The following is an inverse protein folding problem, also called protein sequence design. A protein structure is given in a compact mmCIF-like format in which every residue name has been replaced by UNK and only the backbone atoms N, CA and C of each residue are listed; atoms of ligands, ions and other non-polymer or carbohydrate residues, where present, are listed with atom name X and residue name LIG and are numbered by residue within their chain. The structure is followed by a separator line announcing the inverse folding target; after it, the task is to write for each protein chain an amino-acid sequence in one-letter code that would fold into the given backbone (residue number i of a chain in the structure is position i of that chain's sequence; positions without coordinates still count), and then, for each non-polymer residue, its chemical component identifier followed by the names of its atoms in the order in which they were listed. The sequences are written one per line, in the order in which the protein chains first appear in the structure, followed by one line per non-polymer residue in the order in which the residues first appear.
data_IF_756113220914
#
_entry.id   IF_756113220914
#
_cell.length_a   1.000
_cell.length_b   1.000
_cell.length_c   1.000
_cell.angle_alpha   90.00
_cell.angle_beta   90.00
_cell.angle_gamma   90.00
#
_symmetry.space_group_name_H-M   'P 1'
#
loop_
_entity.id
_entity.type
_entity.pdbx_description
1 polymer ?
#
# COMPACT_ATOMS: atom_id res chain seq x y z
N UNK A 1 17.06 23.69 -4.98
CA UNK A 1 15.78 24.15 -5.39
C UNK A 1 14.70 22.72 -5.51
N UNK A 2 13.60 23.03 -4.55
CA UNK A 2 12.50 22.36 -4.61
C UNK A 2 12.37 22.14 -6.38
N UNK A 3 12.09 20.76 -6.81
CA UNK A 3 11.64 20.43 -8.82
C UNK A 3 10.39 20.65 -7.97
N UNK A 4 9.77 21.50 -9.27
CA UNK A 4 7.91 21.44 -9.71
C UNK A 4 7.59 20.09 -10.30
N UNK A 5 6.42 20.26 -9.61
CA UNK A 5 5.69 18.98 -10.18
C UNK A 5 5.18 18.76 -11.83
N UNK A 6 5.94 19.70 -12.58
CA UNK A 6 5.76 19.57 -13.76
C UNK A 6 7.27 19.15 -14.36
N UNK A 7 8.62 19.83 -13.70
CA UNK A 7 9.72 18.74 -13.37
C UNK A 7 9.90 17.52 -13.30
N UNK A 8 9.29 17.14 -12.11
CA UNK A 8 8.87 15.87 -11.82
C UNK A 8 8.21 14.79 -12.56
N UNK A 9 7.13 15.33 -13.32
CA UNK A 9 6.36 14.32 -13.94
C UNK A 9 7.14 14.28 -15.54
N UNK A 10 7.41 13.16 -16.32
CA UNK A 10 7.63 13.02 -17.54
C UNK A 10 6.78 14.19 -18.57
N UNK A 11 7.74 14.40 -19.38
CA UNK A 11 7.38 15.31 -20.25
C UNK A 11 6.49 15.23 -21.08
N UNK A 12 5.92 13.92 -21.58
CA UNK A 12 4.48 13.23 -22.62
C UNK A 12 3.60 13.01 -21.84
N UNK A 13 3.59 12.77 -20.72
CA UNK A 13 2.53 12.80 -19.63
C UNK A 13 2.32 13.95 -18.97
N UNK A 14 2.96 15.00 -18.18
CA UNK A 14 2.72 16.66 -18.56
C UNK A 14 1.68 16.83 -19.31
N UNK A 15 2.05 16.56 -21.24
CA UNK A 15 1.57 17.37 -22.34
C UNK A 15 0.26 16.70 -22.61
N UNK A 16 -0.03 15.50 -22.12
CA UNK A 16 -1.24 14.17 -22.45
C UNK A 16 -2.63 15.19 -22.00
N UNK A 17 -3.60 14.86 -23.01
CA UNK A 17 -4.75 15.35 -22.88
C UNK A 17 -5.53 13.82 -22.56
N UNK A 18 -6.51 13.74 -21.13
CA UNK A 18 -6.55 12.49 -20.90
C UNK A 18 -7.84 12.17 -21.71
N UNK A 19 -8.02 10.88 -21.72
CA UNK A 19 -9.22 10.68 -22.22
C UNK A 19 -10.72 10.98 -21.64
N UNK A 20 -11.37 11.64 -21.92
CA UNK A 20 -12.22 12.16 -21.96
C UNK A 20 -13.94 11.16 -22.37
N UNK A 21 -14.54 11.16 -21.79
CA UNK A 21 -16.36 9.93 -21.89
C UNK A 21 -17.44 11.10 -22.08
N UNK A 22 -18.03 11.22 -22.65
CA UNK A 22 -19.28 11.85 -22.97
C UNK A 22 -20.04 12.19 -21.52
N UNK A 23 -20.01 11.58 -20.59
CA UNK A 23 -20.63 11.66 -19.26
C UNK A 23 -19.51 12.79 -18.81
N UNK A 24 -18.50 12.36 -18.26
CA UNK A 24 -17.46 13.38 -18.25
C UNK A 24 -17.87 15.13 -18.19
N UNK A 25 -18.00 14.95 -19.95
CA UNK A 25 -17.91 16.09 -19.99
C UNK A 25 -19.74 16.97 -20.24
N UNK A 26 -20.90 16.42 -19.73
CA UNK A 26 -22.33 16.44 -19.66
C UNK A 26 -22.23 17.18 -17.63
N UNK A 27 -22.41 18.44 -18.14
CA UNK A 27 -22.54 19.32 -16.62
C UNK A 27 -23.86 19.78 -16.44
N UNK A 28 -25.00 18.44 -17.20
CA UNK A 28 -26.35 19.33 -17.56
C UNK A 28 -27.31 18.33 -15.90
N UNK A 29 -28.13 18.58 -16.44
CA UNK A 29 -29.34 17.84 -14.96
C UNK A 29 -29.20 16.28 -15.46
N UNK A 30 -29.79 15.30 -14.20
CA UNK A 30 -29.94 14.46 -14.59
C UNK A 30 -30.14 13.56 -15.61
N UNK A 31 -29.34 12.69 -16.02
CA UNK A 31 -29.49 12.29 -17.55
C UNK A 31 -30.30 11.19 -17.17
N UNK A 32 -31.46 10.63 -18.03
CA UNK A 32 -32.49 9.42 -18.08
C UNK A 32 -32.26 8.69 -19.06
N UNK A 33 -31.09 8.82 -20.26
CA UNK A 33 -30.87 8.28 -21.76
C UNK A 33 -29.23 8.35 -21.37
N UNK A 34 -28.82 6.86 -21.49
CA UNK A 34 -27.17 6.85 -22.25
C UNK A 34 -27.26 5.92 -23.40
N UNK A 35 -26.70 6.61 -24.31
CA UNK A 35 -26.61 6.29 -25.98
C UNK A 35 -25.25 6.89 -26.31
N UNK A 36 -23.76 6.97 -25.13
CA UNK A 36 -22.70 7.37 -25.02
C UNK A 36 -21.86 6.37 -25.44
N UNK A 37 -21.49 5.25 -24.88
CA UNK A 37 -20.81 4.21 -24.80
C UNK A 37 -20.84 2.99 -25.30
N UNK A 38 -21.54 3.12 -26.28
CA UNK A 38 -22.23 1.88 -26.89
C UNK A 38 -22.58 0.86 -25.96
N UNK A 39 -23.26 0.49 -25.06
CA UNK A 39 -23.74 -0.62 -24.25
C UNK A 39 -24.45 -0.96 -24.46
N UNK A 40 -24.49 -2.43 -24.71
CA UNK A 40 -26.03 -3.03 -24.10
C UNK A 40 -27.13 -2.52 -23.39
N UNK A 41 -27.90 -2.62 -23.58
CA UNK A 41 -28.92 -1.57 -22.81
C UNK A 41 -29.92 -2.63 -21.81
N UNK A 42 -29.70 -3.90 -22.38
CA UNK A 42 -30.19 -5.54 -21.70
C UNK A 42 -29.03 -5.63 -20.08
N UNK A 43 -29.85 -6.48 -19.05
CA UNK A 43 -28.87 -7.05 -18.10
C UNK A 43 -28.51 -6.03 -16.92
N UNK A 44 -29.27 -5.37 -16.90
CA UNK A 44 -29.04 -4.13 -15.65
C UNK A 44 -29.03 -5.45 -14.14
N UNK A 45 -27.91 -4.82 -13.46
CA UNK A 45 -27.64 -3.60 -13.31
C UNK A 45 -26.20 -3.41 -13.84
N UNK A 46 -25.79 -4.47 -14.36
CA UNK A 46 -24.53 -4.96 -15.19
C UNK A 46 -24.02 -4.37 -16.34
N UNK A 47 -24.84 -3.54 -16.86
CA UNK A 47 -24.81 -3.27 -18.38
C UNK A 47 -24.36 -1.94 -18.80
N UNK A 48 -23.80 -0.64 -17.43
CA UNK A 48 -23.45 0.53 -18.03
C UNK A 48 -22.05 0.29 -16.81
N UNK A 49 -21.14 0.80 -18.05
CA UNK A 49 -20.33 1.44 -17.06
C UNK A 49 -19.91 2.24 -16.01
N UNK A 50 -19.22 2.11 -14.74
CA UNK A 50 -18.83 2.42 -13.32
C UNK A 50 -18.93 4.16 -13.66
N UNK A 51 -18.77 4.35 -12.52
CA UNK A 51 -18.61 6.45 -12.83
C UNK A 51 -16.76 6.29 -12.79
N UNK A 52 -16.59 7.04 -13.77
CA UNK A 52 -14.84 6.97 -14.32
C UNK A 52 -14.06 7.81 -12.86
N UNK A 53 -14.45 8.68 -12.16
CA UNK A 53 -14.01 9.41 -11.01
C UNK A 53 -14.37 9.22 -9.85
N UNK A 54 -15.28 7.48 -10.00
CA UNK A 54 -15.68 7.43 -7.96
C UNK A 54 -16.29 7.81 -7.71
N UNK A 55 -17.18 8.83 -8.06
CA UNK A 55 -17.51 10.27 -6.94
C UNK A 55 -18.11 9.56 -5.60
N UNK A 56 -19.03 8.89 -5.45
CA UNK A 56 -19.77 8.40 -4.40
C UNK A 56 -19.04 7.80 -3.58
N UNK A 57 -17.94 6.76 -3.80
CA UNK A 57 -17.13 6.21 -3.32
C UNK A 57 -15.87 6.81 -2.71
N UNK A 58 -15.50 8.23 -3.00
CA UNK A 58 -14.16 8.88 -2.67
C UNK A 58 -15.19 10.16 -1.60
N UNK A 59 -16.66 10.45 -2.18
CA UNK A 59 -17.24 11.01 -0.89
C UNK A 59 -17.77 10.20 0.23
N UNK A 60 -17.98 8.96 0.26
CA UNK A 60 -17.87 8.16 1.82
C UNK A 60 -16.35 7.92 2.03
N UNK A 61 -15.27 7.39 1.32
CA UNK A 61 -13.76 7.71 2.00
C UNK A 61 -13.33 9.20 2.67
N UNK A 62 -13.80 10.08 1.89
CA UNK A 62 -13.47 11.56 2.33
C UNK A 62 -14.07 11.66 4.27
N UNK A 63 -15.21 11.22 4.07
CA UNK A 63 -15.62 11.66 5.28
C UNK A 63 -14.67 10.64 6.97
N UNK A 64 -14.45 9.73 6.35
CA UNK A 64 -13.70 8.72 7.50
C UNK A 64 -11.83 8.98 7.46
N UNK A 65 -11.60 9.35 6.51
CA UNK A 65 -10.29 9.89 5.70
C UNK A 65 -10.17 11.15 6.21
N UNK A 66 -11.09 11.90 6.22
CA UNK A 66 -10.95 13.03 6.57
C UNK A 66 -9.93 14.14 5.42
N UNK A 67 -10.68 13.29 4.43
CA UNK A 67 -9.49 14.53 3.34
C UNK A 67 -10.28 14.66 2.08
N UNK A 68 -10.13 15.69 1.62
CA UNK A 68 -10.99 16.25 -0.20
C UNK A 68 -10.97 14.84 -0.79
N UNK A 69 -12.06 14.87 -1.71
CA UNK A 69 -12.61 13.67 -2.51
C UNK A 69 -11.83 14.30 -3.65
N UNK A 70 -10.97 14.70 -3.90
CA UNK A 70 -10.52 15.52 -4.93
C UNK A 70 -9.09 15.35 -4.54
N UNK A 71 -8.72 15.11 -3.47
CA UNK A 71 -7.13 14.35 -2.74
C UNK A 71 -6.91 12.62 -2.49
N UNK A 72 -7.60 12.05 -3.47
CA UNK A 72 -8.18 10.88 -3.48
C UNK A 72 -8.19 10.08 -4.50
N UNK A 73 -7.29 9.37 -4.95
CA UNK A 73 -6.93 8.37 -6.13
C UNK A 73 -7.34 7.14 -5.99
N UNK A 74 -7.87 6.16 -6.79
CA UNK A 74 -8.38 4.96 -6.56
C UNK A 74 -8.24 4.04 -7.31
N UNK A 75 -7.70 2.80 -7.17
CA UNK A 75 -6.40 1.81 -8.46
C UNK A 75 -7.49 0.42 -7.80
N UNK A 76 -7.18 -0.50 -8.62
CA UNK A 76 -6.98 -1.92 -8.82
C UNK A 76 -5.95 -2.47 -7.56
N UNK A 77 -6.19 -2.30 -5.84
CA UNK A 77 -5.25 -2.32 -5.21
C UNK A 77 -4.20 -1.21 -5.48
N UNK A 78 -3.55 -0.93 -3.91
CA UNK A 78 -2.26 -0.27 -4.10
C UNK A 78 -1.37 -0.10 -5.01
N UNK A 79 -1.38 -1.25 -5.95
CA UNK A 79 -0.48 -1.58 -6.87
C UNK A 79 -0.80 -0.98 -8.26
N UNK A 80 -1.62 -1.01 -8.12
CA UNK A 80 -2.13 0.33 -9.58
C UNK A 80 -2.07 1.89 -9.32
N UNK A 81 -2.13 2.35 -7.89
CA UNK A 81 -1.12 3.55 -7.42
C UNK A 81 0.21 3.67 -7.63
N UNK A 82 1.10 2.39 -7.25
CA UNK A 82 2.48 2.22 -7.32
C UNK A 82 3.03 2.14 -8.88
N UNK A 83 2.48 1.30 -9.79
CA UNK A 83 2.86 1.39 -11.17
C UNK A 83 2.45 2.71 -11.82
N UNK A 84 1.47 3.57 -11.84
CA UNK A 84 0.81 4.86 -12.61
C UNK A 84 2.05 5.77 -11.54
N UNK A 85 2.70 5.88 -10.14
CA UNK A 85 3.94 6.60 -10.35
C UNK A 85 5.07 6.74 -11.09
N UNK A 86 5.45 4.88 -11.15
CA UNK A 86 6.33 5.10 -11.90
C UNK A 86 6.26 5.51 -13.56
N UNK A 87 5.25 5.35 -14.42
CA UNK A 87 4.75 5.54 -15.04
C UNK A 87 4.08 7.26 -15.41
N UNK A 88 4.21 7.65 -14.40
CA UNK A 88 4.06 9.21 -14.56
C UNK A 88 5.50 9.82 -14.10
N UNK A 89 6.31 9.83 -13.47
CA UNK A 89 7.10 10.62 -13.37
C UNK A 89 8.44 9.90 -13.18
N UNK A 90 8.64 8.45 -13.88
CA UNK A 90 10.09 8.23 -14.07
C UNK A 90 10.40 7.91 -15.72
N UNK A 91 11.22 8.65 -16.32
CA UNK A 91 11.69 8.24 -17.87
C UNK A 91 12.43 7.01 -17.92
N UNK A 92 11.98 6.07 -18.70
CA UNK A 92 12.97 4.73 -18.39
C UNK A 92 13.99 5.00 -18.89
N UNK A 93 15.07 4.22 -18.17
CA UNK A 93 16.57 4.22 -18.55
C UNK A 93 17.02 5.48 -18.09
N UNK A 94 16.60 6.33 -17.72
CA UNK A 94 17.14 7.20 -17.72
C UNK A 94 16.93 7.79 -16.10
N UNK A 95 15.74 7.93 -15.27
CA UNK A 95 15.62 8.03 -13.85
C UNK A 95 15.78 7.24 -13.05
N UNK A 96 15.35 7.37 -11.94
CA UNK A 96 16.05 6.19 -10.81
C UNK A 96 15.01 6.31 -9.53
N UNK A 97 14.72 5.28 -8.65
CA UNK A 97 14.09 5.57 -7.56
C UNK A 97 14.65 4.28 -6.64
N UNK A 98 14.97 5.40 -5.24
CA UNK A 98 15.38 5.16 -3.65
C UNK A 98 14.20 4.21 -3.33
N UNK A 99 14.90 2.69 -2.23
CA UNK A 99 13.88 2.53 -1.50
C UNK A 99 14.71 1.93 -0.50
N UNK A 100 13.69 1.56 0.75
CA UNK A 100 14.33 1.05 2.27
C UNK A 100 14.92 -0.46 1.19
N UNK A 101 15.40 -1.13 2.16
CA UNK A 101 15.57 -2.55 2.23
C UNK A 101 16.02 -3.63 3.18
N UNK A 102 15.01 -4.68 3.78
CA UNK A 102 14.04 -4.53 3.17
C UNK A 102 12.69 -4.11 3.17
N UNK A 103 11.55 -4.46 2.27
CA UNK A 103 10.79 -4.27 1.77
C UNK A 103 9.83 -4.50 1.22
N UNK A 104 8.59 -4.24 0.89
CA UNK A 104 7.20 -4.83 -0.65
C UNK A 104 8.26 -4.48 -1.83
N UNK A 105 8.17 -6.16 -1.97
CA UNK A 105 8.66 -6.43 -3.06
C UNK A 105 7.88 -5.72 -4.76
N UNK A 106 6.65 -5.34 -4.72
CA UNK A 106 6.60 -5.02 -5.67
C UNK A 106 7.03 -3.56 -6.19
N UNK A 107 7.47 -2.78 -4.97
CA UNK A 107 8.10 -1.55 -5.73
C UNK A 107 9.25 -1.58 -6.74
N UNK A 108 10.26 -3.07 -6.36
CA UNK A 108 11.20 -3.31 -7.33
C UNK A 108 10.35 -4.21 -8.61
N UNK A 109 9.62 -4.33 -8.27
CA UNK A 109 8.86 -5.28 -9.60
C UNK A 109 8.12 -4.43 -10.59
N UNK A 110 7.76 -3.40 -9.59
CA UNK A 110 6.80 -2.25 -11.13
C UNK A 110 8.53 -0.85 -11.52
N UNK A 111 9.32 -1.04 -10.56
CA UNK A 111 10.68 -0.40 -11.36
C UNK A 111 11.38 -1.16 -12.46
N UNK A 112 11.08 -2.22 -12.73
CA UNK A 112 12.25 -3.29 -13.39
C UNK A 112 10.90 -3.56 -14.51
N UNK A 113 9.62 -3.77 -14.52
CA UNK A 113 8.65 -3.40 -15.57
C UNK A 113 8.59 -1.96 -16.51
N UNK A 114 9.06 -0.95 -15.26
CA UNK A 114 9.24 0.20 -16.16
C UNK A 114 10.21 0.92 -16.30
N UNK A 115 11.36 -0.31 -16.63
CA UNK A 115 12.90 -0.30 -17.01
C UNK A 115 13.19 1.07 -15.96
N UNK A 116 13.22 1.00 -15.07
CA UNK A 116 13.88 2.03 -13.96
C UNK A 116 14.43 1.64 -13.33
N UNK A 117 15.96 2.39 -12.84
CA UNK A 117 16.89 2.01 -11.98
C UNK A 117 16.50 1.61 -9.99
N UNK A 118 16.83 0.97 -9.61
CA UNK A 118 15.79 0.90 -8.70
C UNK A 118 17.20 0.79 -7.34
N UNK A 119 17.30 1.70 -6.62
CA UNK A 119 18.31 1.60 -5.24
C UNK A 119 17.60 1.60 -3.99
N UNK A 120 18.68 0.48 -3.57
CA UNK A 120 18.31 -0.22 -1.96
C UNK A 120 19.35 0.40 -1.28
N UNK A 121 18.84 0.81 -0.08
CA UNK A 121 19.29 1.42 0.97
C UNK A 121 18.80 0.74 2.38
N UNK A 122 19.85 -0.28 2.76
CA UNK A 122 19.85 -1.62 3.81
C UNK A 122 19.39 -0.85 4.83
N UNK A 123 18.08 -1.06 5.61
CA UNK A 123 17.59 -0.57 7.48
C UNK A 123 19.01 -1.00 8.15
N UNK A 124 18.49 -0.53 9.60
CA UNK A 124 19.43 -1.15 10.39
C UNK A 124 19.32 -2.58 11.28
N UNK A 125 19.98 -2.87 12.21
CA UNK A 125 19.85 -3.84 12.96
C UNK A 125 18.23 -4.25 13.72
N UNK A 126 18.20 -3.12 14.27
CA UNK A 126 16.65 -2.68 14.17
C UNK A 126 15.12 -2.44 13.44
N UNK A 127 15.66 -2.60 12.04
CA UNK A 127 15.10 -2.18 10.99
C UNK A 127 14.30 -0.39 10.98
N UNK A 128 15.51 0.36 11.14
CA UNK A 128 15.30 1.37 11.24
C UNK A 128 15.84 1.99 10.13
N UNK A 129 15.27 2.65 9.21
CA UNK A 129 16.40 3.61 8.29
C UNK A 129 16.63 5.42 8.99
N UNK A 130 17.79 6.01 7.77
CA UNK A 130 17.99 6.84 8.31
C UNK A 130 17.86 8.40 7.20
N UNK A 131 17.35 9.30 7.01
CA UNK A 131 16.94 9.95 5.90
C UNK A 131 18.02 10.52 5.15
N UNK A 132 18.83 10.28 6.06
CA UNK A 132 20.28 11.23 5.46
C UNK A 132 20.91 10.13 4.49
N UNK A 133 20.62 8.74 4.84
CA UNK A 133 21.40 7.94 4.16
C UNK A 133 20.57 7.21 2.72
N UNK A 134 19.24 7.64 3.11
CA UNK A 134 18.39 7.76 1.69
C UNK A 134 18.63 9.03 0.61
N UNK A 135 18.48 9.73 1.39
CA UNK A 135 19.20 11.03 0.27
C UNK A 135 20.50 11.08 0.01
N UNK A 136 21.35 10.24 0.68
CA UNK A 136 22.90 10.19 0.08
C UNK A 136 22.91 9.17 -0.93
N UNK A 137 21.91 8.39 -1.13
CA UNK A 137 21.65 7.50 -2.36
C UNK A 137 20.71 7.96 -3.64
N UNK A 138 19.97 9.26 -3.60
CA UNK A 138 19.60 10.29 -4.51
C UNK A 138 20.06 10.87 -5.39
N UNK A 139 19.88 10.89 -6.43
CA UNK A 139 20.78 11.92 -7.28
C UNK A 139 19.82 12.80 -8.03
N UNK A 140 20.57 13.52 -9.02
CA UNK A 140 19.22 14.32 -10.17
C UNK A 140 18.96 13.72 -10.78
N UNK A 141 18.73 12.14 -11.12
CA UNK A 141 17.47 11.69 -11.63
C UNK A 141 16.97 10.98 -10.50
N UNK A 142 16.81 10.85 -9.53
CA UNK A 142 16.10 10.53 -8.53
C UNK A 142 14.78 11.24 -8.41
N UNK A 143 13.61 10.75 -8.78
CA UNK A 143 12.21 11.06 -8.81
C UNK A 143 11.47 10.55 -7.58
N UNK A 144 11.39 9.29 -7.35
CA UNK A 144 10.53 8.42 -6.21
C UNK A 144 11.97 7.82 -5.15
N UNK A 145 11.18 8.29 -3.62
CA UNK A 145 11.59 7.56 -2.67
C UNK A 145 10.61 6.68 -1.80
N UNK A 146 10.24 5.25 -2.18
CA UNK A 146 10.00 4.08 -1.28
C UNK A 146 9.58 4.09 0.43
N UNK A 147 8.90 3.87 0.81
CA UNK A 147 9.12 3.69 2.15
C UNK A 147 8.16 2.82 3.05
N UNK A 148 7.97 1.94 3.66
CA UNK A 148 6.67 1.71 4.10
C UNK A 148 6.47 1.76 5.53
N UNK A 149 5.54 1.60 5.85
CA UNK A 149 5.32 2.09 7.31
C UNK A 149 3.85 1.79 8.05
N UNK A 150 3.74 0.57 8.93
CA UNK A 150 4.46 -0.14 9.06
C UNK A 150 4.82 -1.09 7.76
N UNK A 151 6.54 -1.80 8.37
CA UNK A 151 7.00 -1.83 7.19
C UNK A 151 6.54 -3.17 6.72
N UNK A 152 6.79 -3.73 5.86
CA UNK A 152 6.23 -5.64 5.23
C UNK A 152 7.87 -5.60 4.66
N UNK A 153 8.91 -6.78 5.01
CA UNK A 153 8.26 -8.00 6.46
C UNK A 153 8.74 -7.53 7.57
N UNK A 154 8.70 -6.77 7.98
CA UNK A 154 9.55 -6.43 9.09
C UNK A 154 8.14 -6.43 10.66
N UNK A 155 7.47 -5.24 10.14
CA UNK A 155 6.16 -5.65 10.92
C UNK A 155 6.21 -4.05 11.70
N UNK A 156 7.30 -3.23 11.56
CA UNK A 156 7.63 -2.46 12.60
C UNK A 156 7.15 -0.81 11.85
N UNK A 157 6.68 -0.15 12.33
CA UNK A 157 6.72 1.60 12.43
C UNK A 157 8.26 2.56 12.37
N UNK A 158 8.19 2.59 11.46
CA UNK A 158 9.36 3.93 11.02
C UNK A 158 9.16 5.10 11.61
N UNK A 159 10.41 5.47 12.64
CA UNK A 159 10.55 6.57 13.34
C UNK A 159 10.19 7.87 12.10
N UNK A 160 8.78 8.39 12.87
CA UNK A 160 8.38 9.67 11.73
C UNK A 160 8.77 10.56 11.62
N UNK A 161 10.10 11.13 12.78
CA UNK A 161 11.00 12.32 12.51
C UNK A 161 11.64 12.05 11.05
N UNK A 162 12.31 10.58 11.04
CA UNK A 162 12.89 10.41 10.00
C UNK A 162 12.06 10.50 8.54
N UNK A 163 10.98 9.70 8.78
CA UNK A 163 10.31 10.55 7.41
C UNK A 163 9.59 11.25 7.00
N UNK A 164 9.43 12.33 8.13
CA UNK A 164 9.14 14.11 7.85
C UNK A 164 10.66 14.66 7.74
N UNK A 165 11.67 14.35 8.11
CA UNK A 165 12.85 14.44 7.36
C UNK A 165 13.25 15.00 5.76
N UNK A 166 12.84 13.34 5.96
CA UNK A 166 13.12 12.78 4.42
C UNK A 166 11.75 13.61 2.86
N UNK A 167 10.59 13.88 3.98
CA UNK A 167 9.90 14.54 2.87
C UNK A 167 10.42 15.72 3.08
N UNK A 168 11.12 16.49 3.81
CA UNK A 168 11.45 18.25 3.66
C UNK A 168 12.06 18.24 3.06
N UNK A 169 13.25 17.18 3.49
CA UNK A 169 15.03 17.30 2.78
C UNK A 169 14.62 16.94 1.04
N UNK A 170 14.13 16.26 0.61
CA UNK A 170 13.91 15.21 -0.90
C UNK A 170 13.17 16.34 -2.03
N UNK A 171 13.94 16.95 -2.78
CA UNK A 171 13.40 17.33 -3.73
C UNK A 171 12.29 16.50 -5.03
N UNK A 172 11.92 15.16 -4.69
CA UNK A 172 11.36 14.16 -5.98
C UNK A 172 10.18 14.22 -4.46
N UNK A 173 9.53 13.28 -5.42
CA UNK A 173 8.30 12.43 -4.11
C UNK A 173 8.76 11.66 -3.79
N UNK A 174 7.96 11.62 -2.31
CA UNK A 174 7.99 10.67 -1.25
C UNK A 174 6.47 9.57 -1.29
N UNK A 175 7.06 8.10 -1.43
CA UNK A 175 5.80 6.98 -1.53
C UNK A 175 5.74 6.64 -0.08
N UNK A 176 5.21 7.23 0.86
CA UNK A 176 4.53 6.54 2.18
C UNK A 176 3.62 5.42 2.06
N UNK A 177 3.69 3.90 1.60
CA UNK A 177 3.21 2.86 1.85
C UNK A 177 2.70 2.82 3.73
N UNK A 178 1.20 3.09 3.60
CA UNK A 178 0.18 2.83 4.75
C UNK A 178 -0.53 1.60 5.23
N UNK A 179 -0.38 0.90 4.09
CA UNK A 179 -1.24 -0.37 3.83
C UNK A 179 -1.59 -1.14 5.45
N UNK A 180 -0.54 -1.15 6.44
CA UNK A 180 -0.84 -1.39 7.59
C UNK A 180 -0.81 -0.69 8.74
N UNK A 181 -1.17 0.63 8.31
CA UNK A 181 -1.37 2.01 9.56
C UNK A 181 -2.86 1.91 10.03
N UNK A 182 -3.42 1.05 9.67
CA UNK A 182 -4.95 0.86 10.87
C UNK A 182 -4.51 -0.22 12.01
N UNK A 183 -3.45 -0.87 11.92
CA UNK A 183 -3.12 -1.42 12.75
C UNK A 183 -1.80 -1.09 14.24
N UNK A 184 -1.45 -0.11 13.69
CA UNK A 184 -0.33 0.89 14.43
C UNK A 184 -0.87 2.13 15.11
N UNK A 185 -0.09 2.12 16.38
CA UNK A 185 -0.94 3.40 17.02
C UNK A 185 -0.18 4.85 16.87
N UNK A 186 0.74 4.60 15.55
CA UNK A 186 1.12 5.96 15.29
C UNK A 186 -0.06 6.41 14.32
N UNK A 187 0.07 7.71 14.32
CA UNK A 187 -1.06 8.50 13.56
C UNK A 187 -0.84 8.93 12.08
N UNK A 188 -1.42 8.65 11.17
CA UNK A 188 -1.44 8.45 9.43
C UNK A 188 -1.07 9.73 9.43
N UNK A 189 0.07 9.67 8.32
CA UNK A 189 0.57 11.23 7.39
C UNK A 189 -0.63 11.68 6.85
N UNK A 190 -2.16 11.14 6.53
CA UNK A 190 -2.99 11.79 6.19
C UNK A 190 -3.29 12.99 7.12
N UNK A 191 -3.60 12.96 8.15
CA UNK A 191 -3.86 14.09 9.18
C UNK A 191 -2.85 15.74 8.55
N UNK A 192 -1.51 15.06 8.16
CA UNK A 192 -0.35 16.19 7.80
C UNK A 192 -0.66 16.44 6.20
N UNK A 193 -1.12 15.84 5.40
CA UNK A 193 -1.14 15.72 4.03
C UNK A 193 -0.76 16.87 3.53
N UNK A 194 -1.70 18.23 3.82
CA UNK A 194 -1.62 19.50 3.16
C UNK A 194 0.13 20.01 3.25
N UNK A 195 0.52 19.59 4.40
CA UNK A 195 1.76 20.33 5.11
C UNK A 195 3.04 19.88 4.20
N UNK A 196 2.75 18.82 2.90
CA UNK A 196 3.73 17.96 2.30
C UNK A 196 3.50 17.97 0.82
N UNK A 197 3.63 18.84 0.31
CA UNK A 197 2.75 19.07 -1.89
C UNK A 197 3.83 17.70 -2.37
N UNK A 198 4.53 17.26 -1.50
CA UNK A 198 5.69 16.02 -2.53
C UNK A 198 5.23 14.66 -1.93
N UNK A 199 4.16 14.37 -0.93
CA UNK A 199 3.86 13.40 0.06
C UNK A 199 2.94 12.60 -0.97
N UNK A 200 3.05 11.25 -1.18
CA UNK A 200 1.64 9.96 -1.63
C UNK A 200 1.74 8.92 -0.83
N UNK A 201 0.89 9.21 0.01
CA UNK A 201 0.56 7.94 1.16
C UNK A 201 -0.64 7.27 0.27
N UNK A 202 -0.04 5.89 0.86
CA UNK A 202 -0.69 4.77 -0.08
C UNK A 202 -1.60 3.72 1.22
N UNK A 203 -2.34 3.36 1.11
CA UNK A 203 -3.48 2.69 1.89
C UNK A 203 -4.20 1.52 1.27
N UNK A 204 -4.88 0.97 1.84
CA UNK A 204 -5.88 -0.18 0.71
C UNK A 204 -7.23 -1.31 1.73
N UNK A 205 -8.05 -1.56 0.83
CA UNK A 205 -8.96 -2.14 1.65
C UNK A 205 -8.63 -3.85 1.85
N UNK A 206 -7.43 -4.44 1.68
CA UNK A 206 -6.74 -5.49 1.47
C UNK A 206 -6.76 -6.11 2.88
N UNK A 207 -6.15 -5.15 4.07
CA UNK A 207 -5.44 -5.70 4.86
C UNK A 207 -6.90 -5.80 6.71
N UNK A 208 -6.60 -4.17 6.80
CA UNK A 208 -7.25 -3.82 7.95
C UNK A 208 -9.06 -4.41 8.26
N UNK A 209 -9.62 -3.76 6.59
CA UNK A 209 -10.87 -3.28 5.79
C UNK A 209 -11.28 -5.15 5.61
N UNK A 210 -10.09 -6.60 5.80
CA UNK A 210 -10.64 -7.56 4.77
C UNK A 210 -11.18 -7.80 3.70
N UNK A 211 -10.51 -6.96 3.14
CA UNK A 211 -11.52 -7.00 1.59
C UNK A 211 -10.17 -7.45 0.26
N UNK A 212 -9.62 -8.12 0.66
CA UNK A 212 -8.20 -8.37 -0.47
C UNK A 212 -9.25 -9.14 -1.70
N UNK A 213 -9.94 -9.67 -1.75
CA UNK A 213 -10.71 -9.66 -3.07
C UNK A 213 -11.21 -9.20 -3.56
N UNK A 214 -11.93 -7.97 -3.45
CA UNK A 214 -12.58 -6.98 -4.08
C UNK A 214 -11.12 -5.98 -4.58
N UNK A 215 -9.99 -6.38 -4.61
CA UNK A 215 -9.02 -5.39 -4.98
C UNK A 215 -9.25 -3.96 -4.98
N UNK A 216 -9.36 -3.01 -3.78
CA UNK A 216 -9.21 -1.82 -4.09
C UNK A 216 -8.16 -1.16 -2.98
N UNK A 217 -7.45 -0.30 -3.47
CA UNK A 217 -6.27 0.67 -2.96
C UNK A 217 -6.46 2.04 -3.58
N UNK A 218 -5.87 2.95 -2.21
CA UNK A 218 -5.85 4.27 -2.40
C UNK A 218 -4.74 4.85 -2.35
N UNK A 219 -4.85 6.23 -3.16
CA UNK A 219 -3.66 7.07 -2.65
C UNK A 219 -4.46 8.08 -2.95
N UNK A 220 -3.28 8.78 -1.53
CA UNK A 220 -3.93 9.92 -1.32
C UNK A 220 -2.83 11.12 -1.69
N UNK A 221 -2.95 12.45 -1.92
CA UNK A 221 -1.74 13.46 -2.11
C UNK A 221 -2.47 14.72 -2.53
N UNK A 222 -2.00 15.91 -3.21
CA UNK A 222 -1.89 17.22 -3.08
C UNK A 222 -2.84 17.04 -4.56
N UNK A 223 -3.96 17.86 -5.10
CA UNK A 223 -4.71 17.78 -5.93
C UNK A 223 -3.63 17.87 -7.30
N UNK A 224 -3.06 18.28 -7.35
CA UNK A 224 -1.85 18.51 -8.84
C UNK A 224 -1.35 16.83 -8.91
N UNK A 225 -0.96 16.70 -8.18
CA UNK A 225 -0.13 14.66 -8.28
C UNK A 225 -1.64 13.75 -8.45
N UNK A 226 -2.68 13.92 -7.90
CA UNK A 226 -3.89 13.22 -8.21
C UNK A 226 -4.32 13.31 -9.35
N UNK A 227 -4.10 14.42 -9.78
CA UNK A 227 -4.50 15.20 -11.20
C UNK A 227 -3.74 14.18 -12.25
N UNK A 228 -2.63 14.41 -11.92
CA UNK A 228 -1.56 13.53 -13.24
C UNK A 228 -1.94 12.26 -13.42
N UNK A 229 -2.17 11.54 -11.61
CA UNK A 229 -1.62 9.71 -12.03
C UNK A 229 -3.76 9.56 -12.47
N UNK A 230 -4.90 10.46 -12.55
CA UNK A 230 -6.33 10.99 -13.30
C UNK A 230 -5.68 10.92 -14.59
N UNK A 231 -4.70 11.31 -14.98
CA UNK A 231 -4.76 11.50 -16.80
C UNK A 231 -4.13 10.23 -17.10
N UNK A 232 -3.43 9.31 -16.60
CA UNK A 232 -2.99 7.80 -17.22
C UNK A 232 -3.65 6.71 -16.74
N UNK A 233 -4.51 6.59 -15.64
CA UNK A 233 -5.06 6.10 -15.03
C UNK A 233 -6.59 5.48 -16.16
N UNK A 234 -6.90 4.15 -16.63
CA UNK A 234 -7.57 3.60 -17.32
C UNK A 234 -9.21 4.16 -16.75
N UNK A 235 -10.05 4.78 -17.54
CA UNK A 235 -11.73 5.59 -17.36
C UNK A 235 -12.21 4.90 -16.32
N UNK A 236 -12.13 3.60 -16.46
CA UNK A 236 -12.93 2.58 -15.39
C UNK A 236 -12.63 1.51 -15.14
N UNK A 237 -11.04 2.22 -14.40
CA UNK A 237 -10.39 1.12 -13.92
C UNK A 237 -11.16 0.43 -12.37
N UNK A 238 -11.69 1.19 -11.85
CA UNK A 238 -12.26 0.33 -10.30
C UNK A 238 -13.76 -0.18 -11.10
N UNK A 239 -14.37 -1.54 -11.04
CA UNK A 239 -15.47 -1.70 -11.79
C UNK A 239 -16.18 -1.42 -10.37
N UNK A 240 -17.84 -1.36 -10.75
CA UNK A 240 -18.88 -1.27 -10.17
C UNK A 240 -18.96 -2.38 -9.01
N UNK A 241 -18.92 -3.36 -9.07
CA UNK A 241 -19.09 -4.33 -7.59
C UNK A 241 -18.56 -3.80 -6.70
N UNK A 242 -16.79 -4.03 -7.37
CA UNK A 242 -15.60 -3.15 -6.33
C UNK A 242 -16.65 -1.73 -5.46
N UNK A 243 -17.08 -1.08 -6.23
CA UNK A 243 -17.35 0.39 -6.08
C UNK A 243 -18.32 0.25 -4.89
N UNK A 244 -19.58 -0.56 -4.96
CA UNK A 244 -20.59 -0.99 -4.48
C UNK A 244 -20.12 -1.73 -3.10
N UNK A 245 -19.01 -2.73 -3.33
CA UNK A 245 -19.01 -3.02 -2.20
C UNK A 245 -17.78 -2.45 -1.14
N UNK A 246 -17.60 -1.46 -2.02
CA UNK A 246 -16.26 -0.64 -0.98
C UNK A 246 -17.60 0.02 -0.14
N UNK A 247 -18.22 0.51 -0.21
CA UNK A 247 -19.04 1.97 0.14
C UNK A 247 -19.83 1.45 1.00
N UNK A 248 -20.53 -0.31 0.92
CA UNK A 248 -20.95 -0.78 2.11
C UNK A 248 -20.29 -1.40 2.98
N UNK A 249 -19.07 -1.46 2.98
CA UNK A 249 -18.24 -1.83 4.07
C UNK A 249 -17.38 -0.20 4.77
N UNK A 250 -17.49 0.89 4.16
CA UNK A 250 -17.19 1.54 4.60
C UNK A 250 -18.44 2.19 5.73
N UNK A 251 -20.12 2.27 5.07
CA UNK A 251 -20.87 1.84 6.28
C UNK A 251 -21.03 1.46 7.11
N UNK A 252 -19.76 0.53 7.30
CA UNK A 252 -19.78 -0.80 8.47
C UNK A 252 -18.49 -0.28 8.79
N UNK A 253 -17.86 0.39 9.08
CA UNK A 253 -16.72 1.18 9.54
C UNK A 253 -16.47 0.62 10.90
N UNK A 254 -17.10 0.86 11.75
CA UNK A 254 -17.31 0.36 13.14
C UNK A 254 -17.01 -1.08 13.59
N UNK A 255 -17.30 -2.18 12.67
CA UNK A 255 -16.96 -3.19 12.87
C UNK A 255 -15.34 -3.90 12.11
N UNK A 256 -15.07 -3.07 11.64
CA UNK A 256 -13.57 -2.54 11.03
C UNK A 256 -12.53 -2.37 12.01
N UNK A 257 -12.57 -1.13 12.84
CA UNK A 257 -12.68 -1.19 14.28
C UNK A 257 -12.29 -2.13 15.10
N UNK A 258 -13.57 -2.90 15.08
CA UNK A 258 -13.57 -4.52 16.09
C UNK A 258 -12.68 -5.02 15.90
N UNK A 259 -12.71 -5.59 14.37
CA UNK A 259 -11.95 -6.53 14.12
C UNK A 259 -10.29 -6.09 14.11
N UNK A 260 -10.09 -5.04 14.03
CA UNK A 260 -8.23 -4.51 13.82
C UNK A 260 -8.13 -4.43 15.72
N UNK A 261 -8.86 -4.03 16.24
CA UNK A 261 -8.68 -4.52 17.57
C UNK A 261 -8.70 -5.70 18.13
N UNK A 262 -9.64 -6.64 17.87
CA UNK A 262 -9.46 -7.87 18.03
C UNK A 262 -8.05 -9.00 17.23
N UNK A 263 -7.80 -8.11 15.98
CA UNK A 263 -6.72 -8.83 15.42
C UNK A 263 -5.10 -8.29 16.63
N UNK A 264 -5.03 -7.43 17.08
CA UNK A 264 -3.99 -6.77 17.70
C UNK A 264 -4.55 -7.31 19.03
N UNK A 265 -4.91 -7.82 19.58
CA UNK A 265 -5.08 -8.44 21.32
C UNK A 265 -4.99 -9.80 20.64
N UNK A 266 -5.34 -10.72 19.59
CA UNK A 266 -4.61 -11.53 19.00
C UNK A 266 -3.11 -11.95 18.46
N UNK A 267 -2.77 -10.59 17.87
CA UNK A 267 -1.25 -10.39 17.81
C UNK A 267 -0.19 -10.64 18.92
N UNK A 268 -0.93 -9.80 19.98
CA UNK A 268 0.12 -10.11 21.47
C UNK A 268 0.16 -11.55 21.81
N UNK A 269 -1.31 -12.13 22.14
CA UNK A 269 -1.45 -13.48 22.33
C UNK A 269 -0.27 -14.75 21.68
N UNK A 270 -0.27 -14.59 20.18
CA UNK A 270 0.27 -15.44 19.02
C UNK A 270 1.97 -15.44 19.29
N UNK A 271 2.57 -13.87 19.72
CA UNK A 271 3.97 -13.47 19.58
C UNK A 271 4.33 -14.02 20.87
N UNK A 272 3.56 -13.69 22.33
CA UNK A 272 3.97 -14.70 23.44
C UNK A 272 4.12 -16.15 23.71
N UNK A 273 2.97 -16.53 23.15
CA UNK A 273 2.86 -18.31 22.45
C UNK A 273 4.24 -18.71 21.54
N UNK A 274 4.45 -17.64 20.52
CA UNK A 274 5.78 -18.36 19.73
C UNK A 274 6.49 -17.59 20.13
N UNK A 275 6.98 -16.23 20.53
CA UNK A 275 8.06 -16.34 21.81
C UNK A 275 8.68 -17.87 22.73
N UNK A 276 7.76 -17.98 23.30
CA UNK A 276 7.92 -19.20 24.17
C UNK A 276 8.78 -20.32 23.91
N UNK A 277 8.52 -21.17 22.39
CA UNK A 277 9.06 -21.97 21.59
C UNK A 277 10.52 -22.38 21.61
N UNK A 278 10.78 -23.53 21.52
CA UNK A 278 12.12 -23.49 21.47
C UNK A 278 12.96 -23.39 20.21
N UNK A 279 12.14 -23.18 19.14
CA UNK A 279 12.87 -22.89 17.92
C UNK A 279 12.66 -21.35 17.55
N UNK A 280 12.13 -20.64 18.52
CA UNK A 280 12.01 -18.93 18.00
C UNK A 280 13.81 -18.38 18.68
N UNK A 281 14.33 -17.87 18.22
CA UNK A 281 15.56 -17.00 18.40
C UNK A 281 15.46 -15.82 18.88
N UNK A 282 14.51 -15.06 17.99
CA UNK A 282 14.16 -13.61 18.36
C UNK A 282 12.70 -12.82 17.64
N UNK A 283 12.26 -12.75 18.46
CA UNK A 283 10.97 -11.82 17.86
C UNK A 283 11.08 -10.59 17.63
N UNK A 284 10.68 -9.82 16.23
CA UNK A 284 10.72 -8.43 15.72
C UNK A 284 9.41 -7.71 16.23
N UNK A 285 9.86 -6.79 16.57
CA UNK A 285 8.23 -5.66 17.05
C UNK A 285 7.10 -5.59 15.64
N UNK A 286 6.29 -5.49 16.41
CA UNK A 286 5.31 -5.46 14.91
C UNK A 286 4.06 -4.63 15.36
N UNK A 287 3.25 -3.95 14.52
CA UNK A 287 2.72 -2.71 14.97
C UNK A 287 1.33 -2.73 13.35
N UNK A 288 1.88 -4.13 12.70
CA UNK A 288 0.91 -4.79 11.38
C UNK A 288 0.01 -5.52 11.65
N UNK A 289 -0.85 -6.88 11.09
CA UNK A 289 -1.72 -7.72 11.16
C UNK A 289 -0.66 -9.25 11.10
N UNK A 290 0.53 -9.09 10.72
CA UNK A 290 1.58 -10.14 11.02
C UNK A 290 2.66 -9.59 11.91
N UNK A 291 3.48 -10.54 12.28
CA UNK A 291 4.88 -10.40 12.90
C UNK A 291 6.16 -11.24 12.22
N UNK A 292 7.51 -10.96 12.50
CA UNK A 292 8.94 -11.31 11.59
C UNK A 292 9.20 -11.72 13.30
N UNK A 293 9.37 -13.14 12.93
CA UNK A 293 10.44 -13.74 14.07
C UNK A 293 11.62 -14.74 13.58
N UNK A 294 12.60 -14.80 14.01
CA UNK A 294 13.54 -15.40 13.50
C UNK A 294 13.58 -16.59 14.40
N UNK A 295 13.87 -17.74 13.65
CA UNK A 295 13.87 -18.74 14.02
C UNK A 295 14.92 -20.07 13.64
N UNK A 296 15.24 -20.58 14.43
CA UNK A 296 16.49 -21.98 14.65
C UNK A 296 16.62 -22.51 13.02
N UNK A 297 15.80 -22.72 12.05
CA UNK A 297 15.93 -23.43 10.52
C UNK A 297 14.30 -22.83 10.30
N UNK A 298 14.25 -21.67 9.46
CA UNK A 298 13.30 -21.26 8.80
C UNK A 298 13.23 -22.23 7.96
N UNK A 299 13.53 -22.73 6.80
CA UNK A 299 13.33 -23.42 5.41
C UNK A 299 13.10 -25.48 6.35
N UNK A 300 13.41 -25.42 7.18
CA UNK A 300 12.97 -26.97 7.77
C UNK A 300 11.09 -26.53 8.27
N UNK A 301 11.22 -25.37 9.19
CA UNK A 301 9.99 -25.57 9.77
C UNK A 301 8.90 -25.41 8.78
N UNK A 302 8.89 -24.20 7.84
CA UNK A 302 8.28 -23.75 6.81
C UNK A 302 7.76 -25.20 6.17
N UNK A 303 8.63 -25.84 5.79
CA UNK A 303 8.72 -27.27 5.08
C UNK A 303 7.09 -27.92 5.75
N UNK A 304 7.68 -27.94 7.09
CA UNK A 304 7.00 -29.14 8.11
C UNK A 304 5.91 -28.46 8.07
N UNK A 305 5.39 -27.10 8.28
CA UNK A 305 3.91 -26.73 8.10
C UNK A 305 3.41 -26.98 6.97
N UNK A 306 4.00 -26.12 5.67
CA UNK A 306 3.45 -26.43 4.42
C UNK A 306 2.86 -28.09 4.57
N UNK A 307 3.73 -29.34 5.23
CA UNK A 307 3.39 -31.01 5.21
C UNK A 307 2.00 -30.77 6.08
N UNK A 308 1.73 -29.91 7.24
CA UNK A 308 0.85 -30.09 8.40
C UNK A 308 -0.38 -29.07 7.66
N UNK A 309 -0.03 -28.62 6.39
CA UNK A 309 -1.32 -27.17 6.10
C UNK A 309 -1.32 -25.89 6.38
N UNK A 310 -0.46 -25.84 6.69
CA UNK A 310 -0.29 -24.81 7.74
C UNK A 310 0.80 -23.31 6.75
N UNK A 311 -0.03 -22.71 6.08
CA UNK A 311 1.08 -21.54 4.94
C UNK A 311 1.54 -20.56 6.28
N UNK A 312 2.74 -20.22 6.04
CA UNK A 312 3.42 -18.86 6.32
C UNK A 312 4.35 -18.14 5.04
N UNK A 313 5.42 -17.35 5.35
CA UNK A 313 6.14 -16.66 4.93
C UNK A 313 7.77 -17.23 5.26
N UNK A 314 8.18 -17.88 4.78
CA UNK A 314 10.00 -18.09 4.36
C UNK A 314 10.43 -16.89 4.18
N UNK A 315 11.66 -15.98 4.65
CA UNK A 315 11.96 -14.74 4.36
C UNK A 315 13.37 -14.64 4.42
N UNK A 316 14.09 -16.24 4.75
CA UNK A 316 15.27 -16.36 4.75
C UNK A 316 16.21 -15.96 3.68
N UNK A 317 15.50 -15.75 2.17
CA UNK A 317 16.20 -15.02 1.39
C UNK A 317 16.21 -13.35 1.16
N UNK A 318 15.87 -12.81 1.90
CA UNK A 318 15.54 -11.45 2.11
C UNK A 318 16.08 -10.47 3.11
N UNK A 319 16.68 -9.61 2.72
CA UNK A 319 18.18 -8.85 3.37
C UNK A 319 17.35 -8.58 4.82
N UNK A 320 18.38 -8.91 5.45
CA UNK A 320 18.62 -8.89 6.93
C UNK A 320 17.51 -10.02 7.73
N UNK A 321 16.54 -10.59 6.93
CA UNK A 321 15.81 -12.00 7.39
C UNK A 321 16.29 -13.22 7.50
N UNK A 322 17.67 -13.31 7.59
CA UNK A 322 18.35 -14.64 7.40
C UNK A 322 17.34 -15.11 8.78
N UNK A 323 17.07 -16.70 8.32
CA UNK A 323 16.09 -17.67 8.82
C UNK A 323 15.02 -16.79 9.37
N UNK A 324 13.96 -15.89 9.30
CA UNK A 324 12.67 -15.34 9.74
C UNK A 324 11.86 -15.90 8.96
N UNK A 325 10.94 -16.46 9.77
CA UNK A 325 9.20 -16.40 9.64
C UNK A 325 8.62 -15.36 9.00
N UNK A 326 7.88 -14.80 8.38
CA UNK A 326 6.49 -13.89 8.36
C UNK A 326 5.21 -14.46 9.02
N UNK A 327 4.50 -14.13 10.08
CA UNK A 327 3.42 -14.98 10.43
C UNK A 327 2.40 -13.95 10.74
N UNK A 328 1.45 -14.32 9.94
CA UNK A 328 0.33 -13.52 9.50
C UNK A 328 -0.53 -13.76 11.08
N UNK A 329 -1.67 -12.94 11.84
CA UNK A 329 -2.51 -13.03 12.68
C UNK A 329 -3.74 -13.72 11.88
N UNK A 330 -4.09 -14.87 12.32
CA UNK A 330 -5.36 -15.27 11.70
C UNK A 330 -5.93 -15.19 13.17
N UNK A 331 -7.50 -15.97 12.83
CA UNK A 331 -8.93 -16.32 13.82
C UNK A 331 -7.63 -17.13 15.30
N UNK A 332 -8.48 -16.64 16.54
CA UNK A 332 -7.78 -17.35 17.25
C UNK A 332 -7.78 -19.06 17.21
N UNK A 333 -8.50 -19.79 16.33
CA UNK A 333 -8.31 -21.33 16.29
C UNK A 333 -7.10 -21.17 14.77
N UNK A 334 -7.01 -20.90 14.22
CA UNK A 334 -5.83 -20.29 13.31
C UNK A 334 -4.27 -20.65 13.95
N UNK A 335 -4.49 -19.51 14.87
CA UNK A 335 -3.28 -19.20 15.52
C UNK A 335 -3.11 -20.43 16.33
N UNK A 336 -4.09 -21.01 17.39
CA UNK A 336 -3.79 -21.84 18.12
C UNK A 336 -3.20 -23.78 17.06
N UNK A 337 -3.77 -23.66 16.18
CA UNK A 337 -3.37 -24.41 15.34
C UNK A 337 -1.51 -24.82 14.58
N UNK A 338 -1.79 -23.31 14.60
CA UNK A 338 0.27 -22.92 14.31
C UNK A 338 0.94 -23.24 15.43
N UNK A 339 0.62 -23.14 16.43
CA UNK A 339 1.17 -22.85 18.02
C UNK A 339 1.54 -24.53 18.17
N UNK A 340 0.00 -25.60 17.99
CA UNK A 340 0.08 -26.90 18.34
C UNK A 340 0.75 -27.44 17.43
N UNK A 341 1.04 -27.03 15.86
CA UNK A 341 1.78 -27.82 15.09
C UNK A 341 3.10 -27.45 15.17
N UNK A 342 3.63 -26.56 15.47
CA UNK A 342 4.94 -25.79 16.13
C UNK A 342 5.18 -26.83 17.50
N UNK A 343 4.74 -27.14 18.45
CA UNK A 343 4.96 -27.25 19.42
C UNK A 343 5.25 -28.83 19.26
N UNK A 344 4.58 -29.84 18.30
CA UNK A 344 4.90 -31.21 17.84
C UNK A 344 6.08 -31.08 16.79
N UNK A 345 6.60 -30.11 16.67
CA UNK A 345 8.04 -30.47 15.57
C UNK A 345 9.11 -30.23 16.97
N UNK A 346 9.21 -30.25 17.86
CA UNK A 346 9.98 -29.92 19.12
C UNK A 346 10.03 -31.62 19.69
#
# INVERSE_FOLDING_TARGET
MVKTLQELTRPNIWRLKPYSSARDEYNGAAASVFLDANENPYNMPHNRYPDPMQRELKTELSRIKKVSPDSIFLGNGSDEAIDLVFRAFCEPRVDNVVAIDPTYGMYQVCADVNDVEYRKVLLDEDFQFSADKLLAAADEHTKLIFICSPNNPTGNDLLRSEIETLIRRFDGLVILDEAYNDFSEAPSFLENLNQYPNLIVLQTFSKAWGCAAIRLGMAFASLDIIGILSKIKYPYNVNLLTQKQAVEMLHRYYEIERWVKTLKEERENLEAEFAALPCTVKMFPSHANFFLARVTDAVKIYNYLVGKGIIVRNRNSVSLCGNCLRVTVGTRGENEKLIEALKEYM
#
